data_IF_130082617143
#
_entry.id   IF_130082617143
#
_cell.length_a   1.000
_cell.length_b   1.000
_cell.length_c   1.000
_cell.angle_alpha   90.00
_cell.angle_beta   90.00
_cell.angle_gamma   90.00
#
_symmetry.space_group_name_H-M   'P 1'
#
loop_
_entity.id
_entity.type
_entity.pdbx_description
1 polymer ?
#
# COMPACT_ATOMS: atom_id res chain seq x y z
N UNK A 1 -8.28 -16.84 11.67
CA UNK A 1 -7.68 -16.71 10.23
C UNK A 1 -7.20 -17.53 10.01
N UNK A 2 -6.99 -17.65 8.32
CA UNK A 2 -5.73 -18.29 7.95
C UNK A 2 -5.38 -18.35 6.37
N UNK A 3 -4.52 -17.38 6.47
CA UNK A 3 -4.42 -16.70 5.25
C UNK A 3 -5.03 -15.45 4.57
N UNK A 4 -6.08 -15.50 4.33
CA UNK A 4 -7.36 -14.03 4.35
C UNK A 4 -7.01 -13.17 5.27
N UNK A 5 -7.05 -12.15 5.28
CA UNK A 5 -7.22 -11.06 6.12
C UNK A 5 -8.66 -11.38 7.00
N UNK A 6 -8.71 -10.89 8.16
CA UNK A 6 -9.72 -11.12 8.96
C UNK A 6 -9.75 -9.92 10.33
N UNK A 7 -10.98 -9.13 10.21
CA UNK A 7 -10.77 -8.23 11.35
C UNK A 7 -11.79 -8.61 12.07
N UNK A 8 -11.83 -8.11 13.21
CA UNK A 8 -13.09 -7.88 14.52
C UNK A 8 -12.90 -6.45 14.67
N UNK A 9 -14.12 -5.94 14.83
CA UNK A 9 -14.46 -4.96 15.43
C UNK A 9 -15.40 -4.69 16.53
N UNK A 10 -15.73 -3.80 17.15
CA UNK A 10 -16.75 -3.55 17.94
C UNK A 10 -16.93 -1.88 18.73
N UNK A 11 -17.85 -1.92 18.73
CA UNK A 11 -18.40 -0.51 18.87
C UNK A 11 -18.77 -0.23 20.79
N UNK A 12 -18.69 -1.51 21.55
CA UNK A 12 -19.08 -1.75 23.01
C UNK A 12 -19.92 -2.23 23.01
N UNK A 13 -21.40 -2.21 22.20
CA UNK A 13 -22.66 -2.85 22.15
C UNK A 13 -22.46 -3.95 21.56
N UNK A 14 -21.64 -3.79 20.29
CA UNK A 14 -22.14 -5.06 19.44
C UNK A 14 -20.57 -5.23 18.85
N UNK A 15 -20.60 -6.15 18.95
CA UNK A 15 -19.78 -7.19 17.42
C UNK A 15 -19.52 -7.39 16.40
N UNK A 16 -18.59 -7.07 15.26
CA UNK A 16 -18.82 -7.55 14.56
C UNK A 16 -17.36 -8.15 13.72
N UNK A 17 -17.41 -9.07 12.43
CA UNK A 17 -16.05 -9.11 11.89
C UNK A 17 -16.29 -8.91 10.41
N UNK A 18 -15.15 -8.63 9.76
CA UNK A 18 -14.95 -8.03 8.71
C UNK A 18 -13.65 -8.39 7.74
N UNK A 19 -13.62 -8.50 6.36
CA UNK A 19 -11.90 -8.62 5.59
C UNK A 19 -10.78 -7.52 5.69
N UNK A 20 -11.44 -6.78 6.18
CA UNK A 20 -10.94 -4.91 6.27
C UNK A 20 -11.76 -4.21 7.62
N UNK A 21 -10.95 -3.15 7.92
CA UNK A 21 -11.37 -1.58 8.71
C UNK A 21 -12.61 -1.16 7.79
N UNK A 22 -12.60 -0.98 6.64
CA UNK A 22 -13.20 -0.05 6.13
C UNK A 22 -14.87 -0.85 5.63
N UNK A 23 -14.55 -2.46 5.73
CA UNK A 23 -15.89 -2.82 5.99
C UNK A 23 -16.59 -2.54 7.02
N UNK A 24 -15.98 -2.61 7.95
CA UNK A 24 -16.44 -2.10 9.35
C UNK A 24 -16.54 -0.53 9.95
N UNK A 25 -16.57 0.56 9.57
CA UNK A 25 -16.36 1.69 9.56
C UNK A 25 -17.38 2.23 9.78
N UNK A 26 -18.49 1.85 9.38
CA UNK A 26 -20.31 2.19 9.54
C UNK A 26 -20.66 1.90 10.82
N UNK A 27 -20.18 0.29 11.46
CA UNK A 27 -20.51 -0.28 12.21
C UNK A 27 -19.67 -0.56 14.24
N UNK A 28 -18.21 -0.49 13.52
CA UNK A 28 -17.23 -0.56 14.52
C UNK A 28 -16.94 1.14 14.88
N UNK A 29 -16.15 1.36 16.11
CA UNK A 29 -15.26 2.18 16.75
C UNK A 29 -14.18 1.86 16.84
N UNK A 30 -13.61 0.56 17.52
CA UNK A 30 -12.29 -0.40 17.41
C UNK A 30 -12.68 -1.36 16.61
N UNK A 31 -11.12 -1.20 16.07
CA UNK A 31 -10.64 -2.62 15.40
C UNK A 31 -9.48 -3.33 15.39
N UNK A 32 -9.79 -4.40 15.89
CA UNK A 32 -8.73 -5.38 16.06
C UNK A 32 -7.77 -6.46 14.64
N UNK A 33 -6.54 -6.00 14.18
CA UNK A 33 -6.72 -6.71 12.98
C UNK A 33 -5.88 -8.47 14.04
N UNK A 34 -6.44 -9.68 13.03
CA UNK A 34 -6.34 -10.67 13.48
C UNK A 34 -4.89 -11.31 12.77
N UNK A 35 -3.92 -12.13 13.69
CA UNK A 35 -2.75 -12.76 13.36
C UNK A 35 -3.07 -13.99 12.83
N UNK A 36 -2.40 -14.50 11.69
CA UNK A 36 -2.56 -16.24 11.14
C UNK A 36 -2.52 -17.43 12.16
N UNK A 37 -3.48 -18.24 12.27
CA UNK A 37 -3.54 -19.03 13.20
C UNK A 37 -4.96 -18.42 14.60
N UNK A 38 -4.95 -17.04 14.81
CA UNK A 38 -5.69 -16.28 15.20
C UNK A 38 -7.55 -17.48 15.34
N UNK A 39 -8.08 -17.46 16.26
CA UNK A 39 -9.89 -18.00 16.09
C UNK A 39 -10.06 -16.83 17.36
N UNK A 40 -11.45 -15.99 16.49
CA UNK A 40 -12.31 -15.27 17.24
C UNK A 40 -13.76 -15.42 17.96
N UNK A 41 -13.75 -15.81 18.88
CA UNK A 41 -15.15 -15.87 19.06
C UNK A 41 -16.24 -14.80 19.81
N UNK A 42 -17.17 -14.49 19.09
CA UNK A 42 -17.68 -13.26 18.86
C UNK A 42 -19.06 -13.35 20.08
N UNK A 43 -19.45 -12.49 20.92
CA UNK A 43 -20.30 -12.52 21.59
C UNK A 43 -20.88 -10.89 21.47
N UNK A 44 -22.23 -10.84 21.54
CA UNK A 44 -22.78 -9.41 21.13
C UNK A 44 -22.01 -8.07 21.85
N UNK A 45 -21.52 -8.48 23.05
CA UNK A 45 -20.36 -7.18 23.86
C UNK A 45 -19.04 -7.58 24.05
N UNK A 46 -18.73 -9.11 23.80
CA UNK A 46 -17.44 -9.28 23.68
C UNK A 46 -16.50 -9.80 22.79
N UNK A 47 -15.16 -9.72 22.52
CA UNK A 47 -14.41 -10.21 21.58
C UNK A 47 -13.46 -11.15 22.18
N UNK A 48 -13.08 -12.30 22.02
CA UNK A 48 -12.44 -12.82 22.67
C UNK A 48 -11.41 -13.71 21.47
N UNK A 49 -10.29 -13.86 21.33
CA UNK A 49 -9.19 -14.00 20.71
C UNK A 49 -7.96 -14.93 21.34
N UNK A 50 -8.30 -15.93 20.63
CA UNK A 50 -6.93 -17.28 20.79
C UNK A 50 -6.31 -17.31 19.59
N UNK A 51 -4.78 -17.78 20.04
CA UNK A 51 -3.80 -18.38 18.70
C UNK A 51 -4.37 -19.59 18.48
N UNK A 52 -3.09 -20.02 17.61
CA UNK A 52 -3.16 -21.04 16.98
C UNK A 52 -2.94 -22.73 18.12
N UNK A 53 -2.23 -21.88 19.06
CA UNK A 53 -2.16 -23.10 20.56
C UNK A 53 -3.57 -23.34 21.22
N UNK A 54 -4.53 -22.68 21.39
CA UNK A 54 -5.53 -22.76 21.82
C UNK A 54 -5.34 -21.68 23.31
N UNK A 55 -4.49 -20.82 22.84
CA UNK A 55 -4.40 -19.54 24.33
C UNK A 55 -5.20 -18.48 24.21
N UNK A 56 -5.65 -17.62 24.75
CA UNK A 56 -6.37 -16.57 24.68
C UNK A 56 -4.87 -15.55 24.71
N UNK A 57 -5.31 -14.78 23.29
CA UNK A 57 -4.27 -13.63 22.60
C UNK A 57 -4.75 -12.43 22.69
N UNK A 58 -4.13 -11.66 23.43
CA UNK A 58 -3.88 -10.25 23.77
C UNK A 58 -3.56 -9.51 22.46
N UNK A 59 -4.71 -9.10 21.77
CA UNK A 59 -4.45 -7.84 20.16
C UNK A 59 -4.93 -7.02 20.58
N UNK A 60 -4.25 -5.62 20.42
CA UNK A 60 -4.54 -4.56 20.27
C UNK A 60 -5.55 -4.09 19.19
N UNK A 61 -6.43 -3.45 20.11
CA UNK A 61 -7.52 -2.83 19.42
C UNK A 61 -7.26 -1.31 19.23
N UNK A 62 -7.39 -1.00 18.10
CA UNK A 62 -7.05 0.66 17.43
C UNK A 62 -8.80 1.47 17.30
N UNK A 63 -8.59 2.52 17.19
CA UNK A 63 -9.36 3.34 16.95
C UNK A 63 -9.88 3.57 15.74
N UNK A 64 -10.87 3.25 15.17
CA UNK A 64 -11.37 3.41 13.04
C UNK A 64 -11.31 4.98 13.49
N UNK A 65 -10.41 5.54 13.16
CA UNK A 65 -10.46 7.54 12.87
C UNK A 65 -11.26 7.99 11.90
N UNK A 66 -11.79 8.89 11.94
CA UNK A 66 -13.29 9.25 11.75
C UNK A 66 -13.00 9.27 10.20
N UNK A 67 -13.44 8.40 9.55
CA UNK A 67 -13.88 7.41 8.45
C UNK A 67 -14.97 8.50 7.64
N UNK A 68 -16.06 8.25 8.60
CA UNK A 68 -17.53 8.38 7.92
C UNK A 68 -18.03 9.43 7.09
N UNK A 69 -17.13 10.81 6.57
CA UNK A 69 -17.35 11.33 5.66
C UNK A 69 -16.88 10.88 4.53
N UNK A 70 -15.62 10.32 4.09
CA UNK A 70 -15.27 9.37 3.45
C UNK A 70 -16.17 8.11 2.60
N UNK A 71 -16.77 7.79 3.05
CA UNK A 71 -17.68 6.52 2.88
C UNK A 71 -18.88 6.82 2.29
N UNK A 72 -19.33 8.13 2.18
CA UNK A 72 -20.13 8.75 1.40
C UNK A 72 -20.80 8.99 0.30
N UNK A 73 -21.45 8.77 -0.74
CA UNK A 73 -21.91 9.31 -1.99
C UNK A 73 -21.54 10.25 -2.21
N UNK A 74 -21.95 11.56 -1.38
CA UNK A 74 -22.06 12.29 -1.34
C UNK A 74 -23.52 12.90 -2.32
N UNK A 75 -23.19 14.08 -3.71
CA UNK A 75 -24.06 14.59 -4.38
C UNK A 75 -23.75 13.13 -5.56
N UNK A 76 -23.19 12.41 -5.24
CA UNK A 76 -22.98 11.24 -6.65
C UNK A 76 -23.95 10.12 -6.74
N UNK A 77 -24.26 9.65 -7.69
CA UNK A 77 -25.23 8.79 -7.77
C UNK A 77 -24.55 7.16 -7.56
N UNK A 78 -23.22 7.08 -7.53
CA UNK A 78 -22.15 6.23 -7.57
C UNK A 78 -20.83 6.01 -6.89
N UNK A 79 -20.29 5.11 -6.66
CA UNK A 79 -19.08 5.88 -5.84
C UNK A 79 -18.12 5.77 -6.43
N UNK A 80 -18.17 4.78 -7.72
CA UNK A 80 -16.87 5.34 -8.77
C UNK A 80 -17.12 6.39 -9.57
N UNK A 81 -18.04 6.79 -9.45
CA UNK A 81 -18.45 8.62 -10.29
C UNK A 81 -17.50 9.18 -9.58
N UNK A 82 -18.14 9.61 -8.06
CA UNK A 82 -17.69 10.24 -6.58
C UNK A 82 -15.67 9.98 -7.29
N UNK A 83 -15.27 9.07 -6.89
CA UNK A 83 -14.09 8.40 -7.47
C UNK A 83 -13.26 9.17 -8.35
N UNK A 84 -13.76 8.95 -9.50
CA UNK A 84 -12.97 9.84 -10.67
C UNK A 84 -13.52 10.86 -10.34
N UNK A 85 -13.96 11.51 -10.05
CA UNK A 85 -13.90 13.24 -9.29
C UNK A 85 -12.84 13.45 -8.21
N UNK A 86 -12.64 12.46 -7.39
CA UNK A 86 -11.63 12.78 -6.46
C UNK A 86 -9.76 12.70 -6.96
N UNK A 87 -9.83 12.46 -8.05
CA UNK A 87 -8.48 12.03 -8.33
C UNK A 87 -7.62 13.25 -8.67
N UNK A 88 -7.65 14.52 -8.98
CA UNK A 88 -7.16 15.66 -8.79
C UNK A 88 -6.74 15.86 -7.14
N UNK A 89 -7.45 15.75 -6.05
CA UNK A 89 -7.14 15.04 -4.62
C UNK A 89 -6.01 14.37 -3.99
N UNK A 90 -6.72 12.97 -4.90
CA UNK A 90 -5.85 12.31 -4.46
C UNK A 90 -4.49 12.04 -4.91
N UNK A 91 -4.03 12.67 -5.74
CA UNK A 91 -2.90 12.63 -7.23
C UNK A 91 -1.80 13.83 -6.25
N UNK A 92 -2.34 14.79 -5.46
CA UNK A 92 -2.01 16.57 -5.25
C UNK A 92 -1.67 16.05 -4.00
N UNK A 93 -2.41 15.14 -2.73
CA UNK A 93 -2.30 14.96 -1.39
C UNK A 93 -0.99 13.91 -1.43
N UNK A 94 -0.72 12.98 -2.31
CA UNK A 94 -0.21 11.58 -2.42
C UNK A 94 1.39 12.80 -2.55
N UNK A 95 1.62 13.33 -3.74
CA UNK A 95 2.70 14.15 -3.84
C UNK A 95 3.36 15.05 -2.87
N UNK A 96 2.34 15.42 -2.39
CA UNK A 96 2.86 16.19 -1.66
C UNK A 96 3.78 15.94 0.08
N UNK A 97 3.17 15.01 0.26
CA UNK A 97 4.25 13.65 0.98
C UNK A 97 5.92 14.20 0.73
N UNK A 98 5.91 13.53 -0.51
CA UNK A 98 7.30 13.42 -1.36
C UNK A 98 7.82 15.00 -1.93
N UNK A 99 7.61 15.93 -1.17
CA UNK A 99 8.00 17.37 -1.60
C UNK A 99 8.92 18.02 -0.36
N UNK A 100 10.42 17.87 -0.67
CA UNK A 100 11.45 19.05 -0.13
C UNK A 100 10.60 20.37 -0.39
N UNK A 101 10.16 21.00 0.92
CA UNK A 101 9.56 22.51 0.18
C UNK A 101 11.13 23.28 0.17
N UNK A 102 11.74 23.14 0.90
CA UNK A 102 13.35 24.25 1.05
C UNK A 102 14.24 23.69 -0.05
N UNK A 103 13.95 22.66 -0.75
CA UNK A 103 14.35 22.50 -2.22
C UNK A 103 13.93 22.87 -2.80
N UNK A 104 12.85 22.41 -3.02
CA UNK A 104 11.73 22.74 -3.90
C UNK A 104 11.22 21.39 -5.11
N UNK A 105 12.07 19.84 -4.80
CA UNK A 105 11.96 18.96 -5.02
C UNK A 105 11.02 18.00 -4.82
N UNK A 106 11.22 16.64 -5.51
CA UNK A 106 10.72 15.66 -5.15
C UNK A 106 11.90 14.60 -4.35
N UNK A 107 11.08 14.27 -3.46
CA UNK A 107 12.18 12.96 -2.54
C UNK A 107 11.42 12.46 -1.64
N UNK A 108 12.26 11.05 -1.21
CA UNK A 108 11.61 10.01 -0.78
C UNK A 108 12.91 9.45 0.46
N UNK A 109 13.22 10.70 0.99
CA UNK A 109 14.32 10.15 2.27
C UNK A 109 14.15 9.71 3.57
N UNK A 110 13.12 9.88 4.05
CA UNK A 110 12.30 10.23 4.90
C UNK A 110 12.30 8.36 5.43
N UNK A 111 12.45 7.28 4.39
CA UNK A 111 11.92 5.46 4.91
C UNK A 111 13.45 5.00 5.02
N UNK A 112 14.61 6.07 4.79
CA UNK A 112 15.75 4.95 5.48
C UNK A 112 16.29 3.80 4.39
N UNK A 113 15.80 4.11 3.04
CA UNK A 113 16.42 2.65 1.98
C UNK A 113 17.46 3.52 1.48
N UNK A 114 18.79 3.20 1.31
CA UNK A 114 19.94 3.45 0.14
C UNK A 114 19.29 3.07 -1.10
N UNK A 115 18.99 3.99 -1.44
CA UNK A 115 18.89 3.74 -3.20
C UNK A 115 20.25 3.49 -3.87
N UNK A 116 20.98 3.59 -3.97
CA UNK A 116 22.05 3.83 -4.62
C UNK A 116 23.10 2.33 -4.45
N UNK A 117 21.94 1.37 -3.48
CA UNK A 117 22.72 -0.13 -3.37
C UNK A 117 21.71 -0.72 -4.04
N UNK A 118 20.86 -0.31 -4.93
CA UNK A 118 20.02 -0.88 -5.59
C UNK A 118 20.14 -1.53 -7.63
N UNK A 119 20.38 -1.93 -7.96
CA UNK A 119 21.10 -2.30 -9.11
C UNK A 119 19.83 -2.64 -10.20
N UNK A 120 18.23 -3.18 -9.33
CA UNK A 120 17.33 -3.78 -10.15
C UNK A 120 15.76 -3.33 -9.06
N UNK A 121 15.26 -3.00 -10.27
CA UNK A 121 13.78 -2.63 -9.39
C UNK A 121 12.29 -3.90 -10.21
N UNK A 122 11.96 -4.46 -9.13
CA UNK A 122 11.10 -5.47 -9.21
C UNK A 122 9.84 -5.20 -8.81
N UNK A 123 8.91 -4.75 -9.57
CA UNK A 123 7.14 -4.54 -9.07
C UNK A 123 6.08 -5.76 -9.42
N UNK A 124 5.42 -6.16 -8.45
CA UNK A 124 4.81 -7.15 -7.91
C UNK A 124 3.10 -6.70 -7.52
N UNK A 125 2.63 -7.07 -8.22
CA UNK A 125 0.95 -6.65 -8.01
C UNK A 125 -0.13 -7.51 -8.86
N UNK A 126 -1.25 -6.91 -8.57
CA UNK A 126 -2.48 -7.95 -9.03
C UNK A 126 -3.43 -6.86 -9.42
N UNK A 127 -4.03 -6.77 -10.56
CA UNK A 127 -5.22 -6.20 -11.51
C UNK A 127 -4.40 -4.84 -11.47
N UNK A 128 -5.66 -4.01 -11.23
CA UNK A 128 -4.81 -2.50 -11.64
C UNK A 128 -3.56 -1.81 -10.96
N UNK A 129 -3.42 -2.64 -9.78
CA UNK A 129 -2.11 -2.14 -9.37
C UNK A 129 -0.83 -2.55 -10.29
N UNK A 130 -1.02 -3.83 -10.72
CA UNK A 130 -0.30 -4.23 -11.97
C UNK A 130 -0.14 -3.31 -12.70
N UNK A 131 -1.03 -2.81 -13.32
CA UNK A 131 -1.03 -1.59 -14.72
C UNK A 131 0.19 -1.05 -14.26
N UNK A 132 -0.25 -0.04 -13.00
CA UNK A 132 0.84 1.11 -12.60
C UNK A 132 1.64 0.35 -12.26
N UNK A 133 2.21 -0.43 -11.67
CA UNK A 133 3.46 -1.02 -12.32
C UNK A 133 4.32 -0.99 -13.86
N UNK A 134 3.56 -1.48 -14.81
CA UNK A 134 3.96 -1.57 -16.12
C UNK A 134 3.95 0.12 -16.45
N UNK A 135 3.46 0.93 -15.84
CA UNK A 135 4.26 2.44 -16.47
C UNK A 135 5.07 2.58 -15.66
N UNK A 136 5.23 2.48 -14.19
CA UNK A 136 6.38 2.77 -13.74
C UNK A 136 7.36 1.95 -14.23
N UNK A 137 7.56 1.10 -15.12
CA UNK A 137 8.52 0.54 -15.40
C UNK A 137 9.24 1.40 -16.12
N UNK A 138 8.36 2.63 -16.91
CA UNK A 138 9.36 3.37 -17.35
C UNK A 138 9.45 4.68 -17.19
N UNK A 139 8.94 4.95 -15.72
CA UNK A 139 9.64 6.17 -14.67
C UNK A 139 11.06 5.53 -14.78
N UNK A 140 11.03 4.83 -13.99
CA UNK A 140 12.36 4.20 -12.90
C UNK A 140 13.70 3.81 -14.33
N UNK A 141 13.25 3.20 -15.66
CA UNK A 141 14.37 3.17 -16.31
C UNK A 141 14.31 4.60 -17.42
N UNK A 142 13.50 5.57 -17.30
CA UNK A 142 13.90 6.96 -17.82
C UNK A 142 14.67 7.71 -16.98
N UNK A 143 13.84 8.00 -15.71
CA UNK A 143 14.64 8.65 -14.69
C UNK A 143 16.01 8.06 -13.97
N UNK A 144 15.78 7.05 -13.53
CA UNK A 144 16.57 6.47 -12.11
C UNK A 144 17.66 5.37 -13.06
N UNK A 145 17.31 4.86 -14.84
CA UNK A 145 17.91 4.20 -15.23
C UNK A 145 18.38 2.72 -14.96
N UNK A 146 17.53 2.72 -13.69
CA UNK A 146 17.47 0.98 -13.43
C UNK A 146 16.52 -0.28 -14.27
N UNK A 147 17.25 -1.07 -14.36
CA UNK A 147 16.31 -1.65 -15.02
C UNK A 147 15.10 -2.72 -14.28
N UNK A 148 13.89 -2.69 -14.74
CA UNK A 148 12.85 -3.48 -14.27
C UNK A 148 12.15 -4.28 -14.71
N UNK A 149 11.68 -4.89 -14.03
CA UNK A 149 10.95 -6.44 -14.03
C UNK A 149 9.54 -6.34 -13.57
N UNK A 150 8.45 -6.53 -14.27
CA UNK A 150 6.91 -6.24 -13.50
C UNK A 150 6.45 -7.66 -13.55
N UNK A 151 5.57 -8.34 -12.49
CA UNK A 151 4.99 -9.50 -12.17
C UNK A 151 3.88 -9.40 -11.73
N UNK A 152 2.88 -10.31 -12.40
CA UNK A 152 1.65 -10.23 -11.40
C UNK A 152 2.01 -11.27 -10.65
N UNK A 153 1.48 -11.12 -8.87
CA UNK A 153 1.70 -11.33 -8.10
C UNK A 153 1.11 -12.97 -7.93
N UNK A 154 -0.31 -13.26 -8.39
CA UNK A 154 -0.51 -14.72 -8.69
C UNK A 154 0.62 -15.39 -9.52
N UNK A 155 0.98 -15.09 -10.36
CA UNK A 155 2.51 -16.20 -11.03
C UNK A 155 3.28 -15.75 -10.44
N UNK A 156 4.15 -15.09 -9.81
CA UNK A 156 5.39 -14.30 -9.03
C UNK A 156 5.06 -15.47 -8.37
N UNK A 157 4.11 -15.83 -7.04
CA UNK A 157 4.19 -16.77 -5.71
C UNK A 157 4.84 -18.21 -6.10
N UNK A 158 4.00 -18.46 -7.43
CA UNK A 158 4.16 -19.71 -7.99
C UNK A 158 4.83 -20.47 -9.00
N UNK A 159 5.58 -19.68 -9.36
CA UNK A 159 6.91 -19.97 -10.72
C UNK A 159 8.11 -20.53 -9.98
N UNK A 160 8.29 -20.00 -8.29
CA UNK A 160 9.81 -19.77 -8.10
C UNK A 160 10.72 -19.23 -8.64
N UNK A 161 10.33 -18.47 -8.92
CA UNK A 161 11.04 -16.95 -9.35
C UNK A 161 12.54 -16.54 -8.66
N UNK A 162 13.97 -16.80 -9.54
CA UNK A 162 15.41 -16.13 -9.15
C UNK A 162 15.29 -15.33 -8.78
N UNK A 163 15.73 -14.85 -7.84
CA UNK A 163 15.77 -13.52 -6.82
C UNK A 163 17.43 -13.09 -7.13
N UNK A 164 17.30 -11.84 -7.06
CA UNK A 164 18.53 -10.85 -7.00
C UNK A 164 19.10 -10.18 -5.52
N UNK A 165 19.64 -10.66 -4.87
CA UNK A 165 20.21 -10.08 -3.45
C UNK A 165 19.81 -8.04 -3.48
N UNK A 166 20.42 -8.14 -4.72
CA UNK A 166 20.24 -6.48 -4.97
C UNK A 166 19.24 -6.02 -5.66
N UNK A 167 18.48 -6.12 -6.34
CA UNK A 167 17.16 -6.21 -6.61
C UNK A 167 16.83 -5.81 -5.02
N UNK A 168 15.42 -4.62 -5.35
CA UNK A 168 14.26 -4.02 -4.66
C UNK A 168 13.16 -4.43 -4.99
N UNK A 169 12.32 -5.73 -4.26
CA UNK A 169 11.05 -5.92 -4.58
C UNK A 169 10.24 -4.93 -3.98
N UNK A 170 9.32 -4.62 -4.81
CA UNK A 170 8.49 -3.58 -4.56
C UNK A 170 6.82 -4.02 -4.50
N UNK A 171 5.62 -4.22 -4.21
CA UNK A 171 4.92 -4.71 -3.68
C UNK A 171 3.39 -3.35 -3.72
N UNK A 172 2.59 -3.39 -4.43
CA UNK A 172 1.72 -2.45 -4.72
C UNK A 172 0.46 -3.12 -4.94
N UNK A 173 -0.40 -2.58 -3.57
CA UNK A 173 -2.36 -3.06 -3.06
C UNK A 173 -2.57 -1.35 -2.74
N UNK A 174 -3.62 -1.59 -3.24
CA UNK A 174 -4.70 -0.70 -2.57
C UNK A 174 -4.94 -0.52 -1.36
N UNK A 175 -5.30 -1.75 -1.02
CA UNK A 175 -5.76 -2.63 0.48
C UNK A 175 -4.95 -2.68 0.90
N UNK A 176 -3.92 -3.39 0.69
CA UNK A 176 -2.38 -3.69 1.49
C UNK A 176 -2.85 -5.31 1.97
N UNK A 177 -4.18 -5.93 1.61
CA UNK A 177 -4.50 -7.38 1.87
C UNK A 177 -4.82 -8.19 0.70
N UNK A 178 -4.17 -8.15 -0.30
CA UNK A 178 -4.64 -8.95 -1.49
C UNK A 178 -3.88 -10.28 -1.12
N UNK A 179 -4.19 -11.18 -1.26
CA UNK A 179 -3.29 -12.77 -0.70
C UNK A 179 -2.54 -12.92 -1.88
N UNK A 180 -2.29 -12.72 -3.01
CA UNK A 180 -1.54 -13.26 -3.67
C UNK A 180 -0.37 -11.97 -3.58
N UNK A 181 -0.67 -10.75 -3.67
CA UNK A 181 0.66 -10.14 -3.27
C UNK A 181 0.92 -10.33 -2.16
N UNK A 182 0.23 -10.43 -1.12
CA UNK A 182 1.39 -10.92 0.46
C UNK A 182 1.84 -12.06 0.41
N UNK A 183 1.22 -13.32 -0.14
CA UNK A 183 1.82 -14.85 -0.78
C UNK A 183 3.63 -13.91 -1.01
N UNK A 184 3.66 -13.40 -2.00
CA UNK A 184 4.42 -13.03 -2.77
C UNK A 184 5.56 -12.12 -2.00
N UNK A 185 5.12 -11.28 -1.22
CA UNK A 185 6.00 -10.84 -0.14
C UNK A 185 6.25 -11.81 0.97
N UNK A 186 5.52 -12.78 1.34
CA UNK A 186 6.07 -13.78 2.37
C UNK A 186 7.33 -14.71 1.97
N UNK A 187 6.95 -14.75 0.38
CA UNK A 187 8.23 -15.61 -0.30
C UNK A 187 9.67 -14.55 -0.59
N UNK A 188 9.56 -13.44 -0.30
CA UNK A 188 10.63 -12.66 -0.86
C UNK A 188 11.64 -12.58 0.51
N UNK A 189 10.79 -12.19 1.87
CA UNK A 189 11.03 -12.36 3.45
C UNK A 189 11.50 -13.32 3.35
N UNK A 190 11.50 -14.72 3.28
CA UNK A 190 12.05 -15.82 3.34
C UNK A 190 12.80 -15.79 3.01
N UNK A 191 13.32 -15.35 1.73
CA UNK A 191 14.27 -15.33 0.83
C UNK A 191 15.50 -14.42 1.81
N UNK A 192 14.83 -13.60 2.31
CA UNK A 192 15.57 -12.58 2.96
C UNK A 192 16.24 -11.29 1.89
N UNK A 193 15.54 -10.83 0.81
CA UNK A 193 15.65 -10.04 -0.09
C UNK A 193 14.97 -8.71 0.47
N UNK A 194 15.53 -7.46 -0.33
CA UNK A 194 14.84 -6.25 0.22
C UNK A 194 13.61 -6.31 -0.02
N UNK A 195 12.53 -5.22 1.05
CA UNK A 195 11.05 -5.34 0.59
C UNK A 195 11.01 -4.26 0.75
N UNK A 196 9.84 -3.66 -0.62
CA UNK A 196 9.37 -2.14 -0.12
C UNK A 196 7.49 -2.70 -0.69
N UNK A 197 6.71 -1.77 0.06
CA UNK A 197 5.51 -1.99 -0.10
C UNK A 197 5.02 -0.25 -0.29
N UNK A 198 3.67 -0.31 -1.29
CA UNK A 198 2.97 1.15 -1.78
C UNK A 198 1.53 0.30 -1.77
N UNK A 199 1.29 0.94 -0.26
CA UNK A 199 -0.39 0.97 0.05
C UNK A 199 -1.16 1.78 0.69
N UNK A 200 -2.32 1.66 0.42
CA UNK A 200 -3.33 3.18 0.76
C UNK A 200 -3.45 2.76 2.57
N UNK A 201 -3.65 1.79 2.71
CA UNK A 201 -4.39 1.41 4.40
C UNK A 201 -3.02 1.01 5.08
N UNK A 202 -2.56 1.96 6.22
CA UNK A 202 -1.41 2.08 6.55
C UNK A 202 -1.73 0.80 7.76
N UNK A 203 -2.16 0.08 7.98
CA UNK A 203 -2.61 -0.99 8.96
C UNK A 203 -2.36 -2.09 8.44
N UNK A 204 -2.70 -2.69 6.96
CA UNK A 204 -2.39 -3.58 6.33
C UNK A 204 -1.05 -4.46 6.48
N UNK A 205 -1.46 -5.83 6.31
CA UNK A 205 -0.87 -7.06 6.79
C UNK A 205 0.83 -6.63 5.49
N UNK A 206 0.43 -6.59 4.56
CA UNK A 206 1.77 -5.99 3.25
C UNK A 206 2.51 -4.97 4.12
N UNK A 207 1.69 -3.34 4.43
CA UNK A 207 2.49 -2.49 5.35
C UNK A 207 3.41 -3.01 6.77
N UNK A 208 2.56 -3.62 6.97
CA UNK A 208 3.31 -4.44 8.18
C UNK A 208 4.46 -5.18 8.04
N UNK A 209 4.26 -5.86 7.05
CA UNK A 209 5.61 -7.05 6.85
C UNK A 209 6.50 -6.53 6.06
N UNK A 210 6.44 -5.62 5.31
CA UNK A 210 7.16 -5.30 4.38
C UNK A 210 8.33 -4.58 4.88
N UNK A 211 10.11 -4.54 4.64
CA UNK A 211 11.03 -3.56 5.41
C UNK A 211 10.90 -2.51 5.39
N UNK A 212 10.41 -1.83 4.18
CA UNK A 212 9.98 -0.53 3.82
C UNK A 212 8.70 -0.39 3.46
N UNK A 213 7.56 1.09 3.73
CA UNK A 213 6.63 1.03 3.51
C UNK A 213 6.48 2.83 2.71
N UNK A 214 5.43 2.97 1.95
CA UNK A 214 5.18 4.17 1.34
C UNK A 214 3.47 3.99 1.02
N UNK A 215 3.12 5.36 1.07
CA UNK A 215 1.79 5.13 1.22
C UNK A 215 1.24 6.12 0.90
N UNK A 216 0.27 5.91 -0.37
CA UNK A 216 -0.76 6.95 -1.21
C UNK A 216 -1.46 7.30 0.01
N UNK A 217 -2.28 8.74 -0.60
CA UNK A 217 -3.25 9.48 -0.10
C UNK A 217 -4.78 9.54 -0.73
N UNK A 218 -5.03 8.58 -1.10
CA UNK A 218 -6.37 8.03 -2.05
C UNK A 218 -7.47 8.43 -1.33
N UNK A 219 -7.57 7.94 0.00
CA UNK A 219 -8.67 8.12 0.72
C UNK A 219 -9.55 6.92 0.56
N UNK A 220 -10.27 6.41 1.03
CA UNK A 220 -11.62 5.40 0.89
C UNK A 220 -11.55 5.37 -0.48
N UNK A 221 -11.55 3.89 -0.93
CA UNK A 221 -11.63 3.60 -2.58
C UNK A 221 -13.20 2.26 -2.13
N UNK A 222 -14.66 2.41 -2.52
CA UNK A 222 -15.32 1.31 -2.46
C UNK A 222 -15.65 0.94 -3.71
N UNK A 223 -15.55 1.72 -4.70
CA UNK A 223 -15.69 1.35 -5.98
C UNK A 223 -15.33 -0.14 -6.55
N UNK A 224 -16.13 -0.90 -6.80
CA UNK A 224 -15.33 -2.15 -7.33
C UNK A 224 -14.26 -1.94 -8.27
N UNK A 225 -14.30 -1.00 -8.94
CA UNK A 225 -13.21 -1.40 -10.12
C UNK A 225 -12.01 0.17 -9.66
N UNK A 226 -11.19 -0.48 -9.14
CA UNK A 226 -10.12 1.14 -9.03
C UNK A 226 -9.70 1.88 -10.04
N UNK A 227 -9.66 3.49 -9.70
CA UNK A 227 -9.69 4.41 -10.30
C UNK A 227 -8.54 5.17 -9.87
N UNK A 228 -8.93 6.22 -8.54
CA UNK A 228 -8.00 7.29 -7.71
C UNK A 228 -7.27 6.62 -7.31
N UNK A 229 -7.15 5.58 -6.37
CA UNK A 229 -6.24 4.73 -6.19
C UNK A 229 -4.87 4.37 -7.45
N UNK A 230 -5.26 3.99 -8.30
CA UNK A 230 -4.13 3.70 -9.77
C UNK A 230 -3.56 4.65 -9.50
N UNK A 231 -4.15 6.44 -9.72
CA UNK A 231 -3.09 7.23 -10.24
C UNK A 231 -2.86 8.49 -8.73
N UNK A 232 -2.75 7.14 -7.72
CA UNK A 232 -2.00 7.57 -6.39
C UNK A 232 -0.75 6.78 -6.43
N UNK A 233 -0.81 5.42 -6.83
CA UNK A 233 0.48 4.43 -7.09
C UNK A 233 1.29 5.08 -8.07
N UNK A 234 0.51 5.13 -9.31
CA UNK A 234 1.40 5.90 -10.22
C UNK A 234 2.38 7.30 -8.92
N UNK A 235 1.36 8.54 -8.40
CA UNK A 235 2.09 9.47 -8.20
C UNK A 235 3.39 9.29 -6.85
N UNK A 236 3.58 7.87 -6.36
CA UNK A 236 4.63 7.19 -5.23
C UNK A 236 5.28 6.67 -6.34
N UNK A 237 4.97 6.13 -7.10
CA UNK A 237 6.13 5.43 -8.40
C UNK A 237 6.95 6.33 -9.08
N UNK A 238 6.24 7.89 -9.27
CA UNK A 238 6.75 8.48 -10.35
C UNK A 238 7.88 8.93 -9.10
N UNK A 239 7.28 9.28 -7.84
CA UNK A 239 8.36 9.98 -7.22
C UNK A 239 9.54 9.27 -6.67
N UNK A 240 9.58 8.31 -6.35
CA UNK A 240 10.26 7.13 -5.92
C UNK A 240 11.45 6.77 -7.37
N UNK A 241 10.73 7.31 -8.66
CA UNK A 241 11.57 6.89 -9.90
C UNK A 241 12.52 8.71 -10.08
N UNK A 242 12.07 9.60 -9.76
CA UNK A 242 12.45 10.62 -9.40
C UNK A 242 13.50 10.96 -8.45
N UNK A 243 13.20 10.27 -7.34
CA UNK A 243 14.15 10.39 -6.05
C UNK A 243 15.45 9.20 -6.41
N UNK A 244 15.41 8.42 -6.85
CA UNK A 244 16.37 7.66 -7.44
C UNK A 244 17.52 8.12 -8.02
N UNK A 245 16.28 8.80 -9.72
CA UNK A 245 17.66 9.20 -10.66
C UNK A 245 18.22 10.62 -9.87
N UNK A 246 17.63 11.31 -9.16
CA UNK A 246 18.24 12.48 -8.38
C UNK A 246 19.77 12.01 -7.79
N UNK A 247 19.40 10.80 -6.65
CA UNK A 247 19.99 10.15 -6.26
C UNK A 247 21.40 9.78 -7.02
N UNK A 248 21.17 9.13 -7.77
CA UNK A 248 21.85 8.50 -8.99
C UNK A 248 23.32 9.37 -10.21
N UNK A 249 22.51 10.58 -10.00
CA UNK A 249 22.84 11.62 -10.99
C UNK A 249 22.63 11.83 -12.15
N UNK A 250 21.30 11.01 -12.64
CA UNK A 250 20.78 11.04 -13.81
C UNK A 250 19.43 11.63 -14.20
N UNK A 251 18.68 12.59 -12.86
CA UNK A 251 18.14 13.53 -13.26
C UNK A 251 18.85 14.77 -12.23
N UNK A 252 18.93 15.71 -12.65
CA UNK A 252 19.58 16.98 -12.19
C UNK A 252 18.53 17.54 -11.09
N UNK A 253 19.26 18.48 -9.92
CA UNK A 253 18.13 19.48 -8.72
C UNK A 253 17.03 20.29 -9.59
N UNK A 254 18.03 20.93 -10.62
CA UNK A 254 17.19 21.33 -11.87
C UNK A 254 15.68 20.97 -12.47
N UNK A 255 16.27 19.55 -13.13
CA UNK A 255 15.03 18.78 -13.69
C UNK A 255 14.06 18.41 -12.79
N UNK A 256 14.57 17.78 -11.74
CA UNK A 256 13.47 17.51 -10.53
C UNK A 256 12.65 18.46 -9.85
N UNK A 257 13.13 19.63 -9.84
CA UNK A 257 12.76 20.96 -9.65
C UNK A 257 11.47 21.17 -10.94
N UNK A 258 11.85 20.91 -11.97
CA UNK A 258 10.93 21.50 -12.99
C UNK A 258 9.79 21.13 -13.13
N UNK A 259 9.43 19.42 -12.49
CA UNK A 259 9.48 18.40 -13.12
C UNK A 259 8.38 18.49 -11.48
N UNK A 260 8.78 18.63 -10.32
CA UNK A 260 7.84 19.02 -9.28
C UNK A 260 6.92 20.47 -9.40
N UNK A 261 7.18 21.66 -9.87
CA UNK A 261 6.71 22.33 -10.38
C UNK A 261 5.14 22.28 -11.64
N UNK A 262 5.83 21.61 -12.54
CA UNK A 262 4.53 20.84 -13.44
C UNK A 262 3.39 19.68 -12.48
N UNK A 263 4.04 19.31 -11.59
CA UNK A 263 2.80 18.13 -11.05
C UNK A 263 1.98 18.88 -10.25
N UNK A 264 2.88 19.96 -9.56
CA UNK A 264 1.97 20.81 -8.62
C UNK A 264 0.72 22.21 -9.21
#
# INVERSE_FOLDING_TARGET
>A
RNGSPLVAGTDGNSSSLGSDSIALSSIAKKVCYLEDGDIVVLSRENVEIYNSSGDKANREFVDIGIMDTEVSKGSYNHFMEKEIHEHPKAVGETFRQFIDHDQGIISVDDIGLNFNDISKVHLIACGTAYYSCLVAKYYFEQYARLPVECDMASEFRYRDPVLDNKALYIFVSQSGETADTKAALDYCKDAKVRTLSIVNVMSSSIARESDYCLYTKAGAEIGVASTKAFTAQLSVLLSMALHCGTKNNNVTIEQNREICKEIM
#
